data_IF_067514164906
#
_entry.id   IF_067514164906
#
_cell.length_a   1.000
_cell.length_b   1.000
_cell.length_c   1.000
_cell.angle_alpha   90.00
_cell.angle_beta   90.00
_cell.angle_gamma   90.00
#
_symmetry.space_group_name_H-M   'P 1'
#
loop_
_entity.id
_entity.type
_entity.pdbx_description
1 polymer ?
#
# COMPACT_ATOMS: atom_id res chain seq x y z
N UNK A 1 -13.23 18.69 -22.74
CA UNK A 1 -12.77 16.89 -22.35
C UNK A 1 -11.80 17.27 -22.23
N UNK A 2 -10.28 18.48 -22.04
CA UNK A 2 -9.06 18.64 -21.62
C UNK A 2 -9.04 18.83 -19.87
N UNK A 3 -10.24 19.89 -19.32
CA UNK A 3 -10.45 19.99 -17.97
C UNK A 3 -10.43 18.99 -17.33
N UNK A 4 -10.59 17.53 -17.31
CA UNK A 4 -11.21 17.05 -16.57
C UNK A 4 -9.84 15.78 -16.52
N UNK A 5 -9.27 15.84 -17.81
CA UNK A 5 -7.95 15.08 -17.74
C UNK A 5 -7.06 15.68 -16.97
N UNK A 6 -7.11 17.10 -17.12
CA UNK A 6 -5.71 17.69 -16.46
C UNK A 6 -5.91 18.19 -14.99
N UNK A 7 -7.20 18.03 -14.53
CA UNK A 7 -7.35 17.82 -13.28
C UNK A 7 -6.78 16.22 -12.41
N UNK A 8 -6.70 15.08 -13.08
CA UNK A 8 -6.67 13.59 -13.14
C UNK A 8 -5.11 13.53 -13.25
N UNK A 9 -4.64 14.31 -14.00
CA UNK A 9 -3.28 13.97 -14.11
C UNK A 9 -2.27 15.20 -13.26
N UNK A 10 -2.49 16.22 -12.59
CA UNK A 10 -2.42 17.47 -11.60
C UNK A 10 -2.48 16.51 -10.28
N UNK A 11 -3.99 16.35 -10.08
CA UNK A 11 -3.98 15.34 -8.92
C UNK A 11 -2.81 14.19 -8.53
N UNK A 12 -3.25 13.32 -10.14
CA UNK A 12 -2.04 12.08 -9.96
C UNK A 12 -0.50 12.13 -9.58
N UNK A 13 -0.22 13.37 -10.46
CA UNK A 13 1.12 14.04 -9.79
C UNK A 13 1.30 14.47 -8.64
N UNK A 14 0.44 15.00 -7.89
CA UNK A 14 0.63 15.45 -6.46
C UNK A 14 0.35 14.41 -5.41
N UNK A 15 -0.57 13.48 -5.51
CA UNK A 15 -0.52 12.21 -4.92
C UNK A 15 0.83 11.31 -5.17
N UNK A 16 1.37 11.18 -5.87
CA UNK A 16 2.54 10.46 -6.12
C UNK A 16 3.93 11.84 -5.49
N UNK A 17 4.00 12.88 -5.85
CA UNK A 17 4.68 13.59 -5.29
C UNK A 17 4.69 13.13 -3.65
N UNK A 18 3.43 13.55 -2.70
CA UNK A 18 3.04 13.02 -1.81
C UNK A 18 3.74 11.87 -0.96
N UNK A 19 3.04 10.77 -2.06
CA UNK A 19 4.03 9.56 -1.65
C UNK A 19 5.44 9.36 -1.64
N UNK A 20 5.87 9.71 -2.68
CA UNK A 20 7.70 10.01 -2.47
C UNK A 20 8.38 11.10 -1.54
N UNK A 21 7.94 12.35 -1.19
CA UNK A 21 8.04 13.22 -0.52
C UNK A 21 7.90 12.29 1.08
N UNK A 22 6.67 11.35 1.26
CA UNK A 22 6.91 10.74 2.69
C UNK A 22 7.37 9.88 2.52
N UNK A 23 7.69 8.95 1.41
CA UNK A 23 8.84 8.11 1.66
C UNK A 23 10.30 8.75 1.62
N UNK A 24 11.03 9.37 1.17
CA UNK A 24 12.03 10.07 1.62
C UNK A 24 12.63 10.42 2.69
N UNK A 25 11.25 11.37 3.28
CA UNK A 25 11.67 12.11 4.58
C UNK A 25 11.08 11.14 5.92
N UNK A 26 11.09 9.67 5.38
CA UNK A 26 10.91 8.76 6.34
C UNK A 26 9.74 8.44 7.02
N UNK A 27 9.06 9.59 6.43
CA UNK A 27 7.91 9.39 7.18
C UNK A 27 6.67 8.45 6.83
N UNK A 28 6.55 8.16 5.93
CA UNK A 28 6.22 6.61 5.70
C UNK A 28 7.59 5.92 4.64
N UNK A 29 6.85 4.59 5.39
CA UNK A 29 7.41 3.27 4.84
C UNK A 29 7.09 2.68 3.59
N UNK A 30 7.63 1.85 3.16
CA UNK A 30 6.81 1.19 1.52
C UNK A 30 5.62 0.57 1.83
N UNK A 31 4.90 0.35 3.06
CA UNK A 31 4.08 -0.31 3.47
C UNK A 31 2.32 0.27 2.45
N UNK A 32 1.37 -0.35 3.39
CA UNK A 32 -0.40 -0.06 2.15
C UNK A 32 -0.39 1.34 2.27
N UNK A 33 0.16 2.37 2.73
CA UNK A 33 -0.54 4.03 2.91
C UNK A 33 0.35 3.96 1.46
N UNK A 34 1.74 3.95 1.30
CA UNK A 34 2.53 4.42 0.48
C UNK A 34 1.87 3.85 -0.72
N UNK A 35 1.74 2.74 -0.67
CA UNK A 35 1.35 1.92 -2.06
C UNK A 35 -0.06 2.50 -2.86
N UNK A 36 -0.66 2.78 -1.65
CA UNK A 36 -2.18 3.37 -2.01
C UNK A 36 -1.76 4.36 -2.59
N UNK A 37 -1.25 5.93 -2.48
CA UNK A 37 -0.73 7.15 -2.87
C UNK A 37 -0.25 6.89 -4.16
N UNK A 38 0.86 5.90 -3.91
CA UNK A 38 1.88 5.28 -5.44
C UNK A 38 0.54 5.30 -6.32
N UNK A 39 -0.26 3.93 -6.43
CA UNK A 39 -0.96 3.84 -7.24
C UNK A 39 -2.21 4.65 -7.67
N UNK A 40 -2.66 5.80 -6.59
CA UNK A 40 -3.65 6.70 -7.38
C UNK A 40 -2.68 7.40 -8.31
N UNK A 41 -1.54 7.71 -7.73
CA UNK A 41 -0.73 8.98 -8.41
C UNK A 41 -0.35 8.05 -9.79
N UNK A 42 0.02 7.04 -9.86
CA UNK A 42 0.47 6.51 -11.16
C UNK A 42 -0.92 6.33 -12.21
N UNK A 43 -1.81 5.44 -11.29
CA UNK A 43 -3.37 5.77 -11.99
C UNK A 43 -3.62 6.74 -12.96
N UNK A 44 -3.71 8.26 -12.02
CA UNK A 44 -4.24 9.58 -12.56
C UNK A 44 -3.08 9.56 -13.70
N UNK A 45 -1.45 9.76 -14.18
CA UNK A 45 -0.93 9.83 -14.51
C UNK A 45 -0.86 8.92 -15.76
N UNK A 46 -1.41 7.65 -15.82
CA UNK A 46 -1.70 6.90 -17.19
C UNK A 46 -2.95 7.15 -17.50
N UNK A 47 -3.83 7.51 -17.16
CA UNK A 47 -5.18 8.15 -17.95
C UNK A 47 -4.79 9.21 -18.74
N UNK A 48 -4.41 10.24 -17.72
CA UNK A 48 -3.59 11.51 -18.71
C UNK A 48 -2.63 11.56 -19.78
N UNK A 49 -1.70 10.37 -19.38
CA UNK A 49 -0.71 10.04 -20.73
C UNK A 49 -1.46 9.32 -21.69
N UNK A 50 -2.27 8.62 -21.67
CA UNK A 50 -2.95 7.79 -22.69
C UNK A 50 -3.24 9.12 -23.61
N UNK A 51 -4.30 10.02 -22.66
CA UNK A 51 -5.23 11.00 -23.43
C UNK A 51 -4.41 11.46 -24.09
N UNK A 52 -2.81 12.25 -23.84
CA UNK A 52 -2.23 12.86 -24.78
C UNK A 52 -0.56 12.75 -25.40
N UNK A 53 -0.98 10.91 -25.77
CA UNK A 53 0.00 10.16 -25.89
C UNK A 53 1.34 10.07 -25.82
N UNK A 54 1.31 10.40 -24.30
CA UNK A 54 2.87 10.93 -23.89
C UNK A 54 2.78 9.08 -23.18
N UNK A 55 3.64 8.38 -24.58
CA UNK A 55 4.04 7.03 -23.93
C UNK A 55 4.83 6.87 -23.09
N UNK A 56 5.99 7.70 -22.88
CA UNK A 56 7.14 6.93 -22.04
C UNK A 56 6.55 7.36 -20.39
N UNK A 57 5.88 8.25 -20.21
CA UNK A 57 5.30 8.54 -19.30
C UNK A 57 4.28 7.77 -18.88
N UNK A 58 3.40 7.15 -20.01
CA UNK A 58 2.63 6.16 -19.51
C UNK A 58 2.78 4.46 -19.13
N UNK A 59 3.97 4.21 -19.92
CA UNK A 59 4.62 3.07 -19.54
C UNK A 59 5.25 2.86 -18.02
N UNK A 60 5.96 4.01 -18.00
CA UNK A 60 6.68 4.39 -16.58
C UNK A 60 5.68 3.86 -15.85
N UNK A 61 4.26 4.51 -15.54
CA UNK A 61 3.51 4.91 -14.06
C UNK A 61 2.67 3.49 -14.91
N UNK A 62 2.40 2.26 -15.91
CA UNK A 62 2.09 1.65 -15.50
C UNK A 62 2.85 0.83 -14.98
N UNK A 63 4.03 0.47 -15.24
CA UNK A 63 5.36 -0.32 -14.33
C UNK A 63 5.24 0.14 -12.87
N UNK A 64 5.29 1.27 -12.56
CA UNK A 64 5.07 1.86 -11.18
C UNK A 64 3.80 0.96 -10.41
N UNK A 65 2.53 0.63 -11.25
CA UNK A 65 1.12 0.25 -11.05
C UNK A 65 1.16 -1.00 -10.87
N UNK A 66 2.41 -1.66 -11.40
CA UNK A 66 2.47 -3.44 -11.16
C UNK A 66 2.87 -3.87 -9.81
N UNK A 67 4.60 -3.00 -9.78
CA UNK A 67 5.28 -3.09 -8.33
C UNK A 67 4.54 -2.57 -7.39
N UNK A 68 4.10 -1.30 -7.77
CA UNK A 68 2.72 -0.72 -6.25
C UNK A 68 1.85 -2.11 -5.88
N UNK A 69 1.08 -2.62 -6.66
CA UNK A 69 0.16 -3.65 -6.53
C UNK A 69 0.68 -4.79 -5.79
N UNK A 70 1.72 -5.30 -6.26
CA UNK A 70 2.59 -6.50 -5.44
C UNK A 70 3.02 -6.03 -4.15
N UNK A 71 3.40 -4.67 -4.47
CA UNK A 71 4.09 -4.81 -2.90
C UNK A 71 2.67 -4.69 -1.88
N UNK A 72 1.24 -3.94 -2.30
CA UNK A 72 0.26 -4.14 -1.35
C UNK A 72 -0.37 -5.27 -1.26
N UNK A 73 -0.19 -6.06 -2.01
CA UNK A 73 -0.41 -7.61 -2.28
C UNK A 73 0.43 -8.35 -0.86
N UNK A 74 1.79 -8.25 -1.16
CA UNK A 74 2.39 -8.36 0.02
C UNK A 74 2.09 -8.05 1.39
N UNK A 75 2.04 -6.94 1.31
CA UNK A 75 1.83 -6.07 2.96
C UNK A 75 0.42 -6.67 3.86
N UNK A 76 -0.44 -6.64 2.53
CA UNK A 76 -1.62 -7.56 3.49
C UNK A 76 -1.35 -9.07 3.35
N UNK A 77 -0.76 -10.07 3.08
CA UNK A 77 -0.30 -11.35 3.35
C UNK A 77 0.26 -11.18 5.59
N UNK A 78 1.06 -10.09 4.94
CA UNK A 78 1.84 -9.96 6.00
C UNK A 78 1.16 -9.76 7.58
N UNK A 79 0.42 -8.35 6.89
CA UNK A 79 -0.86 -8.13 8.35
C UNK A 79 -1.48 -9.78 8.92
N UNK A 80 -2.19 -10.44 7.91
CA UNK A 80 -2.97 -11.57 8.31
C UNK A 80 -2.23 -12.42 8.73
N UNK A 81 -1.15 -12.83 8.31
CA UNK A 81 0.03 -13.68 9.27
C UNK A 81 0.18 -13.43 10.47
N UNK A 82 0.65 -11.87 10.69
CA UNK A 82 0.55 -11.35 12.27
C UNK A 82 -0.21 -11.55 13.03
N UNK A 83 -1.72 -11.07 12.34
CA UNK A 83 -2.82 -11.34 13.33
C UNK A 83 -2.88 -13.06 13.85
N UNK A 84 -2.79 -13.71 12.61
CA UNK A 84 -3.10 -15.23 13.04
C UNK A 84 -2.32 -16.05 14.03
N UNK A 85 -0.53 -15.13 13.98
CA UNK A 85 0.18 -16.02 15.19
C UNK A 85 -0.25 -14.91 16.49
N UNK A 86 -0.56 -13.84 16.35
CA UNK A 86 -0.91 -13.24 17.73
C UNK A 86 -2.14 -13.49 18.22
N UNK A 87 -3.41 -14.66 17.45
CA UNK A 87 -4.21 -15.11 18.51
C UNK A 87 -3.68 -16.63 18.71
N UNK A 88 -2.82 -17.29 17.98
CA UNK A 88 -2.38 -19.04 18.79
C UNK A 88 -2.11 -18.54 19.59
N UNK A 89 -0.88 -17.43 20.01
CA UNK A 89 0.03 -16.79 21.45
C UNK A 89 -0.97 -16.75 22.23
N UNK A 90 -2.38 -16.20 22.45
CA UNK A 90 -3.22 -15.69 23.26
C UNK A 90 -3.76 -16.88 24.05
N UNK A 91 -4.20 -17.80 22.74
CA UNK A 91 -4.36 -19.35 23.00
C UNK A 91 -3.68 -19.99 23.99
N UNK A 92 -2.75 -20.18 23.77
CA UNK A 92 -1.51 -20.85 23.91
C UNK A 92 -1.00 -20.14 25.52
N UNK A 93 -1.23 -19.36 25.64
CA UNK A 93 -1.55 -18.35 27.05
C UNK A 93 -2.14 -18.49 28.13
N UNK A 94 -3.71 -18.45 27.26
CA UNK A 94 -4.67 -18.52 28.28
C UNK A 94 -4.65 -20.22 28.71
N UNK A 95 -4.19 -21.15 27.40
CA UNK A 95 -4.13 -22.97 27.92
C UNK A 95 -2.91 -23.05 28.93
N UNK A 96 -1.99 -22.54 29.23
CA UNK A 96 -0.82 -22.64 29.87
C UNK A 96 -1.23 -21.73 31.32
N UNK A 97 -2.04 -21.02 31.32
CA UNK A 97 -2.35 -20.28 32.80
C UNK A 97 -3.41 -21.70 33.56
N UNK A 98 -4.71 -21.73 32.64
CA UNK A 98 -5.74 -22.72 33.32
C UNK A 98 -5.22 -23.67 33.88
N UNK A 99 -3.94 -24.45 33.22
CA UNK A 99 -3.11 -25.87 33.66
C UNK A 99 -2.78 -25.59 34.78
N UNK A 100 -1.95 -24.10 35.05
CA UNK A 100 -1.28 -23.84 36.33
C UNK A 100 -1.93 -23.93 37.35
N UNK A 101 -3.29 -22.85 36.95
CA UNK A 101 -3.94 -23.15 37.96
C UNK A 101 -4.99 -23.94 38.47
N UNK A 102 -5.14 -25.17 37.45
CA UNK A 102 -6.04 -26.56 37.96
C UNK A 102 -4.97 -27.49 38.96
N UNK A 103 -3.68 -27.10 38.56
CA UNK A 103 -2.46 -28.17 39.30
C UNK A 103 -2.24 -27.58 40.87
N UNK A 104 -2.77 -25.96 41.07
CA UNK A 104 -2.44 -25.45 42.33
C UNK A 104 -3.75 -25.81 42.96
N UNK A 105 -4.68 -25.89 42.70
CA UNK A 105 -6.39 -26.91 43.23
C UNK A 105 -5.65 -28.42 44.13
#
# INVERSE_FOLDING_TARGET
MMLLADAIGWGGAACLLLAYAGLSSGRLTAGLRYQVLNLAGAGGLVVDGAFRHAWPSTALNVVWLGIGLAAARRAKRTGVQAASRRAKRTGETASRRAKRAGVRA
#
